data_IF_298782114466
#
_entry.id   IF_298782114466
#
_cell.length_a   1.000
_cell.length_b   1.000
_cell.length_c   1.000
_cell.angle_alpha   90.00
_cell.angle_beta   90.00
_cell.angle_gamma   90.00
#
_symmetry.space_group_name_H-M   'P 1'
#
loop_
_entity.id
_entity.type
_entity.pdbx_description
1 polymer ?
#
# COMPACT_ATOMS: atom_id res chain seq x y z
N UNK A 1 27.54 -16.60 1.96
CA UNK A 1 25.88 -16.14 2.22
C UNK A 1 25.42 -17.63 1.87
N UNK A 2 24.14 -17.93 2.85
CA UNK A 2 23.48 -19.28 2.94
C UNK A 2 22.06 -18.88 2.19
N UNK A 3 22.53 -20.20 1.07
CA UNK A 3 21.26 -20.21 -0.12
C UNK A 3 20.10 -20.32 0.55
N UNK A 4 20.25 -20.59 1.77
CA UNK A 4 18.89 -20.87 2.63
C UNK A 4 18.00 -18.98 2.78
N UNK A 5 18.89 -18.28 3.19
CA UNK A 5 18.63 -16.60 2.89
C UNK A 5 17.96 -16.06 1.43
N UNK A 6 18.30 -16.96 0.44
CA UNK A 6 17.95 -16.21 -0.87
C UNK A 6 16.35 -17.29 -1.50
N UNK A 7 15.97 -18.25 -0.21
CA UNK A 7 14.92 -19.23 -0.85
C UNK A 7 13.67 -18.00 0.20
N UNK A 8 14.05 -17.39 0.92
CA UNK A 8 12.60 -16.50 2.06
C UNK A 8 13.47 -14.98 2.66
N UNK A 9 13.44 -13.96 1.60
CA UNK A 9 13.68 -13.15 2.13
C UNK A 9 13.00 -12.06 2.91
N UNK A 10 13.77 -12.01 3.67
CA UNK A 10 12.65 -10.84 4.92
C UNK A 10 11.80 -9.64 3.87
N UNK A 11 10.70 -9.86 4.10
CA UNK A 11 9.42 -8.81 4.25
C UNK A 11 9.52 -7.85 5.05
N UNK A 12 9.39 -6.63 5.06
CA UNK A 12 9.38 -5.23 6.31
C UNK A 12 7.56 -4.81 5.67
N UNK A 13 6.94 -5.34 6.34
CA UNK A 13 5.31 -4.45 6.27
C UNK A 13 5.57 -3.25 6.78
N UNK A 14 4.91 -2.07 6.28
CA UNK A 14 4.81 -0.86 6.44
C UNK A 14 3.38 -0.21 6.92
N UNK A 15 3.18 -0.21 7.83
CA UNK A 15 2.01 -0.29 8.28
C UNK A 15 1.80 1.48 9.23
N UNK A 16 1.62 2.68 8.80
CA UNK A 16 1.33 4.02 9.29
C UNK A 16 -0.12 3.83 10.07
N UNK A 17 -0.17 4.07 11.10
CA UNK A 17 -1.52 4.49 12.32
C UNK A 17 -1.90 5.57 12.90
N UNK A 18 -3.47 6.36 13.17
CA UNK A 18 -3.30 7.41 13.52
C UNK A 18 -4.92 6.68 13.82
N UNK A 19 -4.75 7.01 15.26
CA UNK A 19 -6.45 6.57 15.97
C UNK A 19 -7.11 5.57 15.39
N UNK A 20 -6.65 4.36 15.07
CA UNK A 20 -6.72 3.20 14.21
C UNK A 20 -7.40 1.77 15.65
N UNK A 21 -7.45 2.44 17.02
CA UNK A 21 -8.17 1.31 18.02
C UNK A 21 -9.00 0.44 17.68
N UNK A 22 -10.08 0.76 16.26
CA UNK A 22 -10.51 0.19 16.14
C UNK A 22 -10.48 -1.09 14.81
N UNK A 23 -9.55 -0.85 14.42
CA UNK A 23 -9.48 -1.85 13.66
C UNK A 23 -7.40 -2.52 13.58
N UNK A 24 -6.71 -2.02 14.28
CA UNK A 24 -5.40 -2.05 13.62
C UNK A 24 -5.49 -3.94 14.69
N UNK A 25 -5.76 -4.19 15.90
CA UNK A 25 -5.98 -4.93 15.85
C UNK A 25 -6.11 -6.31 15.44
N UNK A 26 -7.25 -6.50 14.34
CA UNK A 26 -7.60 -7.21 13.39
C UNK A 26 -6.35 -7.19 11.93
N UNK A 27 -5.87 -5.95 11.59
CA UNK A 27 -4.73 -5.55 11.04
C UNK A 27 -3.57 -6.60 11.64
N UNK A 28 -3.48 -6.58 12.96
CA UNK A 28 -2.16 -7.19 13.35
C UNK A 28 -2.42 -8.31 13.25
N UNK A 29 -3.78 -9.38 13.54
CA UNK A 29 -4.04 -10.89 13.72
C UNK A 29 -3.70 -11.15 12.34
N UNK A 30 -3.96 -10.42 10.89
CA UNK A 30 -3.95 -10.75 9.68
C UNK A 30 -2.34 -11.55 9.48
N UNK A 31 -1.74 -10.44 9.75
CA UNK A 31 -0.19 -10.49 9.64
C UNK A 31 0.20 -11.64 10.35
N UNK A 32 -0.32 -11.67 11.78
CA UNK A 32 0.45 -13.09 12.79
C UNK A 32 0.11 -14.34 11.95
N UNK A 33 -1.04 -14.63 11.06
CA UNK A 33 -1.40 -15.76 10.72
C UNK A 33 -0.81 -16.12 9.19
N UNK A 34 -0.02 -15.30 8.70
CA UNK A 34 0.62 -15.28 7.63
C UNK A 34 1.38 -16.51 7.14
N UNK A 35 1.55 -17.39 6.16
CA UNK A 35 1.94 -18.60 6.17
C UNK A 35 3.62 -18.23 6.09
N UNK A 36 4.10 -17.29 5.52
CA UNK A 36 5.36 -17.03 5.47
C UNK A 36 5.69 -16.46 6.62
N UNK A 37 6.88 -17.09 6.97
CA UNK A 37 7.13 -16.69 8.21
C UNK A 37 8.22 -15.49 8.86
N UNK A 38 9.16 -15.46 7.75
CA UNK A 38 10.48 -14.49 7.45
C UNK A 38 9.26 -13.07 6.99
N UNK A 39 9.06 -12.31 8.38
CA UNK A 39 8.72 -10.85 8.37
C UNK A 39 8.86 -10.20 9.40
N UNK A 40 9.18 -8.87 8.73
CA UNK A 40 8.63 -7.63 10.47
C UNK A 40 7.80 -6.88 9.71
N UNK A 41 7.00 -6.40 10.89
CA UNK A 41 6.28 -5.44 11.20
C UNK A 41 6.46 -3.99 11.80
N UNK A 42 6.21 -3.58 11.02
CA UNK A 42 6.95 -1.43 11.18
C UNK A 42 5.57 -0.84 11.08
N UNK A 43 4.84 -1.02 12.74
CA UNK A 43 4.11 0.10 12.91
C UNK A 43 4.76 1.83 13.55
N UNK A 44 4.03 2.75 12.66
CA UNK A 44 4.62 3.48 12.91
C UNK A 44 3.11 4.43 13.57
N UNK A 45 2.79 4.75 14.85
CA UNK A 45 1.89 5.89 15.60
C UNK A 45 2.24 6.71 15.20
N UNK A 46 1.47 7.73 14.81
CA UNK A 46 1.14 8.98 14.34
C UNK A 46 0.57 9.88 15.27
N UNK A 47 1.25 9.61 16.71
CA UNK A 47 1.00 10.63 17.89
C UNK A 47 -0.97 10.29 17.73
N UNK A 48 -1.29 9.16 17.93
CA UNK A 48 -2.72 8.44 18.56
C UNK A 48 -3.04 9.14 19.41
N UNK A 49 -4.25 9.87 20.20
CA UNK A 49 -4.99 10.00 21.20
C UNK A 49 -5.93 8.62 21.82
N UNK A 50 -6.21 7.86 21.44
CA UNK A 50 -7.07 6.73 21.42
C UNK A 50 -6.17 5.67 22.22
N UNK A 51 -7.06 4.71 22.13
CA UNK A 51 -6.34 3.45 22.77
C UNK A 51 -5.15 2.29 21.69
N UNK A 52 -4.85 2.84 20.72
CA UNK A 52 -3.84 2.33 19.70
C UNK A 52 -2.74 1.85 19.90
N UNK A 53 -2.17 2.95 20.77
CA UNK A 53 -0.76 2.55 21.22
C UNK A 53 -0.43 1.20 22.09
N UNK A 54 -1.39 1.03 23.34
CA UNK A 54 -2.04 -0.05 23.96
C UNK A 54 -1.71 -1.16 23.38
N UNK A 55 -2.86 -0.74 22.25
CA UNK A 55 -3.10 -2.20 21.81
C UNK A 55 -2.37 -2.44 21.54
N UNK A 56 -1.18 -1.79 20.05
CA UNK A 56 -0.34 -2.38 19.65
C UNK A 56 1.17 -3.02 20.34
N UNK A 57 0.77 -2.20 21.33
CA UNK A 57 2.21 -2.75 22.45
C UNK A 57 1.69 -4.53 23.34
N UNK A 58 0.68 -4.34 23.57
CA UNK A 58 -0.29 -5.65 23.69
C UNK A 58 0.23 -6.81 22.89
N UNK A 59 0.48 -6.80 21.18
CA UNK A 59 0.53 -7.51 20.56
C UNK A 59 2.42 -7.54 20.16
N UNK A 60 3.04 -6.52 20.30
CA UNK A 60 4.55 -6.56 20.37
C UNK A 60 5.15 -7.12 21.72
N UNK A 61 4.69 -7.26 22.82
CA UNK A 61 5.28 -8.23 23.87
C UNK A 61 4.98 -9.44 23.62
N UNK A 62 4.10 -10.09 22.20
CA UNK A 62 4.23 -11.76 22.31
C UNK A 62 4.86 -12.07 21.19
N UNK A 63 4.96 -10.70 20.51
CA UNK A 63 5.79 -11.19 18.99
C UNK A 63 6.89 -10.47 18.72
N UNK A 64 7.55 -10.66 18.51
CA UNK A 64 9.01 -9.84 18.38
C UNK A 64 9.45 -9.05 17.22
N UNK A 65 8.46 -9.76 15.98
CA UNK A 65 8.50 -9.10 14.74
C UNK A 65 7.74 -8.31 14.80
N UNK A 66 6.66 -7.92 15.40
CA UNK A 66 6.23 -6.85 15.74
C UNK A 66 7.44 -5.29 16.27
N UNK A 67 6.85 -4.40 15.27
CA UNK A 67 8.08 -2.92 15.81
C UNK A 67 7.30 -2.05 16.16
N UNK A 68 7.07 -1.35 17.06
CA UNK A 68 6.18 -0.15 17.37
C UNK A 68 7.21 1.04 17.64
N UNK A 69 6.63 2.07 17.12
CA UNK A 69 7.42 3.10 17.01
C UNK A 69 6.30 4.57 17.50
N UNK A 70 6.64 5.30 18.14
CA UNK A 70 5.55 6.53 18.22
C UNK A 70 5.86 7.56 18.25
N UNK A 71 5.50 8.50 17.20
CA UNK A 71 5.70 9.46 16.48
C UNK A 71 6.02 10.69 17.79
N UNK A 72 6.65 11.70 17.76
CA UNK A 72 6.79 12.54 18.77
C UNK A 72 5.84 13.94 18.00
N UNK A 73 5.59 14.07 17.27
CA UNK A 73 4.75 14.90 16.07
C UNK A 73 3.88 14.42 15.10
N UNK A 74 2.91 15.03 15.16
CA UNK A 74 2.04 14.27 13.80
C UNK A 74 3.03 14.60 12.20
N UNK A 75 3.29 13.33 11.78
CA UNK A 75 3.98 13.53 10.57
C UNK A 75 3.21 13.86 9.34
N UNK A 76 1.84 12.99 9.71
CA UNK A 76 0.79 12.63 8.75
C UNK A 76 1.17 11.49 8.19
N UNK A 77 0.37 11.05 7.06
CA UNK A 77 0.35 9.26 6.73
C UNK A 77 1.49 9.38 5.47
N UNK A 78 2.05 10.38 5.10
CA UNK A 78 3.15 10.33 4.01
C UNK A 78 4.55 10.34 4.60
N UNK A 79 4.63 10.96 5.60
CA UNK A 79 5.46 11.20 6.79
C UNK A 79 5.74 9.89 7.61
N UNK A 80 4.63 9.32 7.90
CA UNK A 80 4.32 8.08 9.02
C UNK A 80 4.77 7.07 8.45
N UNK A 81 4.53 6.82 7.09
CA UNK A 81 5.00 5.50 6.21
C UNK A 81 6.55 6.18 5.31
N UNK A 82 7.37 7.24 5.37
CA UNK A 82 8.41 6.87 5.09
C UNK A 82 9.46 6.74 6.52
N UNK A 83 8.60 7.03 7.40
CA UNK A 83 8.96 6.69 8.96
C UNK A 83 9.43 5.26 9.38
N UNK A 84 8.48 4.64 8.69
CA UNK A 84 8.72 2.87 8.45
C UNK A 84 9.88 2.51 7.89
N UNK A 85 10.39 3.02 6.32
CA UNK A 85 10.65 2.73 5.47
C UNK A 85 12.39 3.20 6.04
N UNK A 86 12.34 3.90 7.04
CA UNK A 86 13.82 3.96 7.33
C UNK A 86 13.97 3.31 8.64
N UNK A 87 13.05 2.29 9.06
CA UNK A 87 13.35 1.90 10.10
C UNK A 87 13.44 0.15 9.78
N UNK A 88 13.66 -0.36 8.43
CA UNK A 88 12.95 -1.14 7.80
C UNK A 88 14.42 -2.04 7.81
N UNK A 89 14.07 -3.18 7.68
CA UNK A 89 15.40 -4.42 7.47
C UNK A 89 14.96 -5.12 6.24
N UNK A 90 14.22 -5.58 5.73
CA UNK A 90 13.92 -6.63 4.71
C UNK A 90 14.35 -5.94 3.55
N UNK A 91 14.66 -6.89 2.54
CA UNK A 91 14.29 -6.82 1.12
C UNK A 91 13.34 -6.56 0.51
N UNK A 92 12.53 -6.85 1.33
CA UNK A 92 10.94 -6.82 0.14
C UNK A 92 10.14 -5.72 1.25
N UNK A 93 9.36 -4.70 0.21
CA UNK A 93 8.58 -4.09 1.22
C UNK A 93 7.09 -4.08 0.81
N UNK A 94 6.89 -4.61 1.44
CA UNK A 94 4.80 -4.67 1.83
C UNK A 94 4.00 -3.38 2.39
N UNK A 95 2.95 -2.94 2.19
CA UNK A 95 2.49 -1.91 2.78
C UNK A 95 0.76 -2.44 2.66
N UNK A 96 0.98 -2.05 4.74
CA UNK A 96 -0.59 -2.62 5.09
C UNK A 96 -1.00 -1.49 5.68
N UNK A 97 -1.97 -0.52 5.28
CA UNK A 97 -2.45 0.43 5.99
C UNK A 97 -3.70 -0.45 7.54
N UNK A 98 -3.83 0.46 8.65
CA UNK A 98 -3.97 -0.09 10.08
C UNK A 98 -5.46 -0.56 10.07
N UNK A 99 -6.67 -0.24 8.97
CA UNK A 99 -7.97 -0.45 8.64
C UNK A 99 -8.11 -1.80 7.58
N UNK A 100 -6.94 -2.12 6.78
CA UNK A 100 -7.33 -2.96 6.02
C UNK A 100 -6.43 -4.93 6.28
N UNK A 101 -6.76 -5.78 5.77
CA UNK A 101 -6.63 -7.16 6.14
C UNK A 101 -6.20 -7.95 4.77
N UNK A 102 -4.81 -8.82 5.19
CA UNK A 102 -4.51 -9.61 4.21
C UNK A 102 -4.81 -11.08 4.54
N UNK A 103 -5.54 -11.98 3.23
CA UNK A 103 -5.32 -13.28 3.21
C UNK A 103 -4.09 -14.11 4.03
N UNK A 104 -4.01 -15.29 4.79
CA UNK A 104 -3.34 -15.64 5.43
C UNK A 104 -2.09 -16.45 4.54
N UNK A 105 -2.29 -16.35 2.77
CA UNK A 105 -1.29 -16.63 2.05
C UNK A 105 -0.94 -15.81 1.10
N UNK A 106 -0.60 -14.43 1.79
CA UNK A 106 -0.18 -13.03 0.93
C UNK A 106 0.74 -12.93 1.04
N UNK A 107 1.96 -13.07 1.56
CA UNK A 107 3.18 -13.25 1.58
C UNK A 107 3.89 -14.31 1.04
N UNK A 108 3.67 -15.29 1.35
CA UNK A 108 4.48 -16.48 0.43
C UNK A 108 3.41 -16.12 -1.21
N UNK A 109 2.42 -15.88 -1.32
CA UNK A 109 2.28 -16.28 -3.07
C UNK A 109 3.04 -14.81 -3.75
N UNK A 110 2.74 -13.92 -2.97
CA UNK A 110 3.28 -12.98 -4.02
C UNK A 110 4.66 -12.73 -3.74
N UNK A 111 5.94 -13.17 -2.48
CA UNK A 111 7.34 -13.16 -2.67
C UNK A 111 7.56 -14.30 -4.10
N UNK A 112 6.90 -15.61 -3.74
CA UNK A 112 7.02 -16.26 -4.59
C UNK A 112 6.99 -16.23 -6.38
N UNK A 113 5.64 -15.33 -6.31
CA UNK A 113 5.17 -14.71 -7.59
C UNK A 113 6.95 -13.75 -8.18
N UNK A 114 6.95 -12.57 -7.23
CA UNK A 114 7.97 -12.24 -7.40
C UNK A 114 9.59 -12.51 -7.90
N UNK A 115 9.85 -13.54 -6.90
CA UNK A 115 10.87 -14.49 -7.27
C UNK A 115 11.37 -15.30 -8.35
N UNK A 116 10.26 -16.00 -8.73
CA UNK A 116 10.04 -16.89 -10.03
C UNK A 116 9.79 -16.06 -11.47
N UNK A 117 9.29 -15.33 -11.37
CA UNK A 117 9.68 -14.03 -12.50
C UNK A 117 10.46 -13.09 -12.48
N UNK A 118 11.45 -12.73 -11.91
CA UNK A 118 12.14 -12.18 -11.33
C UNK A 118 11.40 -10.24 -11.61
N UNK A 119 10.18 -10.20 -10.84
CA UNK A 119 9.66 -8.99 -10.48
C UNK A 119 9.87 -8.12 -9.54
N UNK A 120 10.44 -7.10 -10.07
CA UNK A 120 10.80 -6.08 -8.44
C UNK A 120 9.48 -5.08 -8.01
N UNK A 121 8.34 -4.79 -8.60
CA UNK A 121 7.49 -4.61 -8.69
C UNK A 121 6.02 -5.37 -8.70
N UNK A 122 5.29 -5.37 -7.57
CA UNK A 122 3.91 -6.14 -7.85
C UNK A 122 2.73 -5.94 -7.17
N UNK A 123 1.74 -5.96 -7.97
CA UNK A 123 0.20 -5.69 -6.98
C UNK A 123 -0.44 -6.92 -6.98
N UNK A 124 -1.42 -6.97 -6.16
CA UNK A 124 -2.56 -8.33 -6.03
C UNK A 124 -4.06 -7.51 -5.71
N UNK A 125 -4.64 -8.06 -6.32
CA UNK A 125 -6.76 -8.67 -6.29
C UNK A 125 -6.38 -8.30 -4.58
N UNK A 126 -7.02 -7.09 -4.92
CA UNK A 126 -8.15 -7.20 -3.09
C UNK A 126 -9.70 -7.22 -3.48
N UNK A 127 -10.81 -7.55 -2.24
CA UNK A 127 -12.34 -7.40 -1.63
C UNK A 127 -12.01 -6.53 -1.06
N UNK A 128 -13.84 -5.67 -1.50
CA UNK A 128 -14.11 -4.23 -0.47
C UNK A 128 -15.03 -5.05 0.30
N UNK A 129 -14.59 -5.00 2.09
CA UNK A 129 -15.28 -4.93 3.10
C UNK A 129 -15.49 -3.63 3.59
N UNK A 130 -17.33 -3.98 4.77
CA UNK A 130 -17.68 -2.52 5.18
C UNK A 130 -16.63 -2.66 6.39
N UNK A 131 -17.49 -1.45 7.23
CA UNK A 131 -16.60 -1.83 8.36
C UNK A 131 -16.59 -2.67 9.70
N UNK A 132 -17.32 -3.35 9.54
CA UNK A 132 -17.84 -4.87 10.41
C UNK A 132 -16.68 -6.00 9.65
N UNK A 133 -16.12 -6.29 8.89
CA UNK A 133 -15.33 -7.35 7.94
C UNK A 133 -16.36 -8.09 7.19
N UNK A 134 -17.37 -7.36 6.60
CA UNK A 134 -18.57 -8.13 5.50
C UNK A 134 -17.96 -7.82 4.66
N UNK A 135 -18.05 -8.74 3.54
CA UNK A 135 -17.65 -8.34 2.18
C UNK A 135 -19.03 -7.63 1.20
N UNK A 136 -18.46 -6.79 0.23
CA UNK A 136 -19.28 -6.26 -0.60
C UNK A 136 -19.71 -6.92 -1.98
N UNK A 137 -19.16 -8.27 -1.89
CA UNK A 137 -18.99 -8.57 -3.13
C UNK A 137 -18.51 -8.01 -4.48
N UNK A 138 -17.63 -7.07 -3.59
CA UNK A 138 -17.00 -5.99 -4.74
C UNK A 138 -15.32 -6.17 -4.67
N UNK A 139 -14.99 -6.81 -6.11
CA UNK A 139 -13.39 -7.12 -6.33
C UNK A 139 -12.73 -6.61 -7.25
N UNK A 140 -11.46 -5.83 -6.84
CA UNK A 140 -10.73 -5.06 -7.64
C UNK A 140 -9.45 -6.12 -8.10
N UNK A 141 -9.87 -6.48 -9.75
CA UNK A 141 -8.69 -6.95 -10.52
C UNK A 141 -7.75 -5.86 -10.65
N UNK A 142 -6.36 -6.35 -10.98
CA UNK A 142 -4.94 -5.13 -11.11
C UNK A 142 -4.37 -6.31 -12.77
N UNK A 143 -4.19 -4.89 -13.12
CA UNK A 143 -3.73 -4.83 -14.54
C UNK A 143 -2.19 -6.47 -14.63
N UNK A 144 -2.28 -6.64 -15.67
CA UNK A 144 -1.13 -7.98 -15.36
C UNK A 144 0.43 -7.32 -15.72
N UNK A 145 0.19 -5.77 -16.26
CA UNK A 145 1.37 -5.17 -15.91
C UNK A 145 0.81 -3.60 -16.55
N UNK A 146 1.47 -2.88 -15.44
CA UNK A 146 1.08 -0.97 -15.35
C UNK A 146 2.17 -0.83 -15.34
N UNK A 147 2.41 -0.23 -16.57
CA UNK A 147 3.62 1.11 -16.80
C UNK A 147 3.27 2.39 -16.60
N UNK A 148 3.87 3.44 -16.17
CA UNK A 148 3.31 5.01 -16.58
C UNK A 148 2.98 5.24 -17.14
N UNK A 149 2.56 4.98 -18.19
CA UNK A 149 1.41 5.36 -19.12
C UNK A 149 -0.19 5.03 -18.59
N UNK A 150 0.17 3.77 -18.51
CA UNK A 150 -1.09 2.59 -18.14
C UNK A 150 -1.74 3.38 -16.30
N UNK A 151 -0.95 3.52 -15.87
CA UNK A 151 -1.12 4.23 -14.42
C UNK A 151 -1.65 5.67 -14.52
N UNK A 152 -1.28 6.24 -15.56
CA UNK A 152 -1.92 7.68 -15.54
C UNK A 152 -3.18 7.54 -16.66
N UNK A 153 -3.95 6.47 -17.04
CA UNK A 153 -5.12 6.52 -17.35
C UNK A 153 -5.73 6.02 -16.62
N UNK A 154 -5.40 5.09 -15.70
CA UNK A 154 -6.47 3.78 -14.78
C UNK A 154 -6.17 3.89 -13.28
N UNK A 155 -5.16 4.94 -12.51
CA UNK A 155 -5.29 4.89 -11.10
C UNK A 155 -5.35 3.59 -10.37
N UNK A 156 -4.81 2.16 -10.54
CA UNK A 156 -5.57 0.73 -9.78
C UNK A 156 -4.27 0.55 -8.82
N UNK A 157 -3.40 1.06 -8.59
CA UNK A 157 -2.40 0.26 -7.91
C UNK A 157 -2.72 0.84 -6.72
N UNK A 158 -3.14 0.00 -5.90
CA UNK A 158 -3.63 0.12 -4.45
C UNK A 158 -2.29 -0.17 -3.73
N UNK A 159 -2.07 0.53 -2.56
CA UNK A 159 -0.84 0.67 -1.08
C UNK A 159 -1.17 -0.90 -0.60
N UNK A 160 -2.50 -1.46 -0.51
CA UNK A 160 -3.00 -2.95 -0.14
C UNK A 160 -2.04 -4.03 -0.58
N UNK A 161 -1.86 -3.58 -1.57
CA UNK A 161 -1.90 -4.97 -2.84
C UNK A 161 -0.23 -4.92 -3.24
N UNK A 162 0.07 -3.56 -2.69
CA UNK A 162 1.70 -3.76 -3.00
C UNK A 162 3.13 -4.45 -2.60
N UNK A 163 4.09 -5.14 -3.31
CA UNK A 163 4.94 -5.06 -2.72
C UNK A 163 6.32 -4.80 -3.59
N UNK A 164 7.44 -4.41 -2.86
CA UNK A 164 8.58 -3.49 -4.07
C UNK A 164 9.95 -4.49 -3.56
N UNK A 165 11.12 -5.26 -4.69
CA UNK A 165 11.74 -5.56 -4.02
C UNK A 165 12.92 -4.61 -4.40
N UNK A 166 13.99 -4.39 -3.08
CA UNK A 166 14.38 -2.82 -2.76
C UNK A 166 16.35 -3.16 -3.09
N UNK A 167 16.37 -4.79 -3.54
CA UNK A 167 17.65 -4.98 -4.22
C UNK A 167 17.55 -4.48 -5.39
N UNK A 168 16.61 -4.37 -5.96
CA UNK A 168 16.14 -3.91 -7.73
C UNK A 168 15.83 -2.51 -7.94
N UNK A 169 14.58 -2.27 -6.85
CA UNK A 169 14.02 -0.48 -7.05
C UNK A 169 14.71 0.00 -5.74
N UNK A 170 16.08 0.90 -6.12
CA UNK A 170 16.32 1.88 -4.68
C UNK A 170 14.86 2.58 -3.86
N UNK A 171 15.62 2.01 -2.25
CA UNK A 171 14.42 2.15 -1.54
C UNK A 171 14.25 3.65 -1.68
N UNK A 172 14.76 5.12 -2.02
CA UNK A 172 14.88 5.92 -1.81
C UNK A 172 13.74 6.43 -2.85
N UNK A 173 13.46 5.76 -3.89
CA UNK A 173 12.20 5.71 -4.86
C UNK A 173 11.12 5.25 -4.43
N UNK A 174 10.94 4.28 -2.97
CA UNK A 174 9.78 4.42 -2.43
C UNK A 174 9.35 5.44 -1.34
N UNK A 175 10.18 6.74 -1.03
CA UNK A 175 9.56 7.42 -0.16
C UNK A 175 8.40 8.35 -0.72
N UNK A 176 7.76 8.46 0.20
CA UNK A 176 6.39 9.56 -0.22
C UNK A 176 6.39 10.80 0.09
N UNK A 177 6.23 11.80 -1.14
CA UNK A 177 6.31 12.95 -0.71
C UNK A 177 5.09 13.52 0.18
N UNK A 178 5.30 14.26 0.89
CA UNK A 178 4.45 14.92 2.04
C UNK A 178 3.78 16.28 1.08
N UNK A 179 4.06 16.85 0.49
CA UNK A 179 3.92 17.93 -0.31
C UNK A 179 2.86 17.60 -1.61
N UNK A 180 1.96 16.16 -1.28
CA UNK A 180 0.99 15.92 -2.09
C UNK A 180 -0.27 15.03 -1.69
N UNK A 181 -1.21 15.50 -2.03
CA UNK A 181 -2.49 15.20 -1.24
C UNK A 181 -2.72 13.23 -1.99
N UNK A 182 -2.06 12.89 -2.86
CA UNK A 182 -1.92 11.47 -3.38
C UNK A 182 -0.44 11.09 -3.38
N UNK A 183 -0.09 11.28 -2.13
CA UNK A 183 1.52 10.54 -1.32
C UNK A 183 1.63 9.47 -2.25
N UNK A 184 0.65 8.29 -2.69
CA UNK A 184 0.75 7.13 -2.94
C UNK A 184 0.81 6.91 -4.56
N UNK A 185 -0.20 7.93 -5.09
CA UNK A 185 0.01 7.55 -6.30
C UNK A 185 1.44 8.30 -7.18
N UNK A 186 1.75 9.42 -6.43
CA UNK A 186 3.00 10.11 -6.67
C UNK A 186 3.98 9.45 -6.70
N UNK A 187 4.44 8.61 -5.80
CA UNK A 187 5.19 7.55 -5.55
C UNK A 187 5.47 6.50 -6.21
N UNK A 188 4.27 5.49 -6.45
CA UNK A 188 3.78 4.66 -8.12
C UNK A 188 4.51 5.19 -9.10
N UNK A 189 3.81 6.57 -9.27
CA UNK A 189 4.43 7.27 -11.02
C UNK A 189 5.78 7.65 -10.55
N UNK A 190 5.93 8.09 -9.99
CA UNK A 190 7.91 8.14 -9.46
C UNK A 190 8.69 6.62 -10.00
N UNK A 191 8.19 5.26 -9.08
CA UNK A 191 8.60 4.54 -9.50
C UNK A 191 8.66 3.87 -11.00
N UNK A 192 7.43 3.99 -11.65
CA UNK A 192 7.34 3.75 -13.35
C UNK A 192 7.76 4.57 -13.97
N UNK A 193 7.89 6.25 -13.64
CA UNK A 193 8.72 6.74 -14.55
C UNK A 193 10.50 6.67 -14.55
N UNK A 194 11.05 6.08 -13.87
CA UNK A 194 12.24 5.39 -13.88
C UNK A 194 12.58 4.03 -14.42
N UNK A 195 11.55 3.51 -15.12
CA UNK A 195 11.91 2.54 -16.07
C UNK A 195 11.14 1.34 -15.57
N UNK A 196 10.78 0.81 -14.19
CA UNK A 196 10.25 -0.12 -13.84
C UNK A 196 8.44 -0.22 -14.23
N UNK A 197 8.42 -1.56 -13.91
CA UNK A 197 6.70 -1.82 -14.21
C UNK A 197 6.09 -2.06 -12.97
N UNK A 198 5.09 -2.73 -12.84
CA UNK A 198 4.33 -2.99 -11.56
C UNK A 198 3.19 -4.47 -12.14
N UNK A 199 3.92 -5.39 -11.91
CA UNK A 199 3.00 -6.55 -12.34
C UNK A 199 1.77 -6.97 -11.50
N UNK A 200 0.63 -7.30 -12.11
CA UNK A 200 -0.62 -8.23 -11.00
C UNK A 200 -0.53 -9.64 -10.90
N UNK A 201 -0.49 -9.66 -9.72
CA UNK A 201 -1.37 -10.98 -9.35
C UNK A 201 -2.50 -11.21 -8.81
N UNK A 202 -3.50 -11.65 -10.39
CA UNK A 202 -4.40 -11.79 -10.27
C UNK A 202 -5.53 -12.77 -9.23
N UNK A 203 -5.00 -12.78 -8.09
CA UNK A 203 -5.59 -13.38 -6.99
C UNK A 203 -5.62 -12.75 -5.88
N UNK A 204 -6.82 -12.62 -5.03
CA UNK A 204 -7.55 -11.96 -4.01
C UNK A 204 -6.45 -12.13 -2.68
N UNK A 205 -5.61 -10.82 -2.23
CA UNK A 205 -5.14 -10.96 -1.52
C UNK A 205 -4.62 -10.01 -0.24
N UNK A 206 -6.17 -9.07 -0.52
CA UNK A 206 -6.24 -8.40 0.69
C UNK A 206 -8.16 -7.72 0.34
N UNK A 207 -8.24 -7.57 1.91
CA UNK A 207 -9.22 -6.93 2.09
C UNK A 207 -9.28 -5.40 2.30
N UNK A 208 -9.69 -4.23 1.53
CA UNK A 208 -9.87 -2.90 1.18
C UNK A 208 -11.04 -2.77 2.27
N UNK A 209 -10.75 -2.13 3.12
CA UNK A 209 -12.03 -1.67 4.23
C UNK A 209 -12.38 -0.40 4.16
N UNK A 210 -13.80 0.18 3.79
CA UNK A 210 -14.61 1.16 3.46
C UNK A 210 -14.88 1.93 4.98
N UNK A 211 -14.16 2.39 5.30
CA UNK A 211 -15.04 3.46 6.13
C UNK A 211 -15.49 4.67 5.90
N UNK A 212 -17.10 5.38 6.59
CA UNK A 212 -17.43 6.03 6.46
C UNK A 212 -16.56 6.99 7.21
N UNK A 213 -16.76 8.27 6.42
CA UNK A 213 -16.07 9.47 6.72
C UNK A 213 -14.35 9.60 6.43
N UNK A 214 -13.49 8.31 6.03
CA UNK A 214 -12.66 8.27 5.96
C UNK A 214 -11.80 9.11 4.85
N UNK A 215 -10.37 9.33 4.88
CA UNK A 215 -9.87 10.37 3.75
C UNK A 215 -10.23 9.91 2.18
N UNK A 216 -10.20 8.39 2.21
CA UNK A 216 -10.63 8.20 0.62
C UNK A 216 -12.09 8.54 0.30
N UNK A 217 -12.96 8.80 1.17
CA UNK A 217 -14.27 8.87 0.99
C UNK A 217 -14.82 9.79 0.10
N UNK A 218 -13.84 11.01 0.47
CA UNK A 218 -14.39 12.41 -0.35
C UNK A 218 -13.68 12.65 -1.60
N UNK A 219 -15.08 12.65 -2.88
CA UNK A 219 -14.51 12.23 -4.03
C UNK A 219 -14.08 13.64 -4.68
N UNK A 220 -14.79 14.87 -4.24
CA UNK A 220 -13.67 15.92 -4.98
C UNK A 220 -12.79 16.25 -4.61
N UNK A 221 -12.28 15.95 -3.23
CA UNK A 221 -10.66 16.13 -3.05
C UNK A 221 -9.96 14.47 -4.14
N UNK A 222 -10.73 13.83 -4.18
CA UNK A 222 -10.39 12.69 -4.92
C UNK A 222 -9.89 13.50 -6.77
N UNK A 223 -10.47 13.87 -7.14
CA UNK A 223 -10.97 14.61 -8.20
C UNK A 223 -9.80 15.57 -8.22
N UNK A 224 -9.49 16.03 -7.15
CA UNK A 224 -8.22 17.38 -7.78
C UNK A 224 -7.27 16.86 -7.45
N UNK A 225 -7.20 16.00 -6.23
CA UNK A 225 -5.89 15.67 -6.37
C UNK A 225 -5.40 14.69 -7.18
N UNK A 226 -6.46 14.21 -8.14
CA UNK A 226 -5.54 13.79 -9.46
C UNK A 226 -5.22 14.92 -10.66
N UNK A 227 -5.53 15.73 -10.33
CA UNK A 227 -5.88 16.80 -11.49
C UNK A 227 -4.24 17.56 -10.76
N UNK A 228 -4.27 17.54 -9.50
CA UNK A 228 -3.14 18.51 -9.12
C UNK A 228 -1.78 17.33 -9.14
N UNK A 229 -2.21 15.85 -9.34
CA UNK A 229 -0.75 14.92 -9.24
C UNK A 229 -0.53 15.03 -11.39
N UNK A 230 -1.13 15.12 -11.98
CA UNK A 230 -1.30 15.62 -13.23
C UNK A 230 -0.16 16.99 -13.56
N UNK A 231 -0.45 17.77 -13.11
CA UNK A 231 -0.09 19.51 -13.23
C UNK A 231 0.89 20.13 -12.32
N UNK A 232 1.00 19.49 -11.09
CA UNK A 232 1.91 19.92 -10.10
C UNK A 232 3.01 18.76 -9.73
N UNK A 233 2.57 17.63 -10.12
CA UNK A 233 3.85 16.95 -9.47
C UNK A 233 4.39 16.36 -10.75
N UNK A 234 3.92 15.76 -11.87
CA UNK A 234 4.22 15.21 -13.30
C UNK A 234 5.02 16.35 -14.37
N UNK A 235 4.18 17.34 -13.88
CA UNK A 235 4.36 18.48 -14.68
C UNK A 235 3.71 18.43 -16.27
N UNK A 236 2.99 17.50 -16.75
CA UNK A 236 2.22 17.32 -17.93
C UNK A 236 1.85 18.44 -18.29
N UNK A 237 2.11 18.58 -19.67
CA UNK A 237 0.77 19.45 -20.64
C UNK A 237 0.03 19.73 -20.26
N UNK A 238 -0.92 20.52 -20.42
CA UNK A 238 -2.41 20.25 -20.55
C UNK A 238 -2.98 19.76 -20.85
N UNK A 239 -2.75 19.48 -22.40
CA UNK A 239 -3.69 18.73 -23.46
C UNK A 239 -3.56 17.33 -23.06
N UNK A 240 -2.05 16.59 -22.45
CA UNK A 240 -2.11 15.15 -21.80
C UNK A 240 -2.95 15.24 -20.31
N UNK A 241 -2.62 16.29 -19.31
CA UNK A 241 -3.57 16.27 -18.67
C UNK A 241 -5.18 16.19 -18.61
N UNK A 242 -5.45 16.68 -19.73
CA UNK A 242 -7.05 16.07 -20.04
C UNK A 242 -7.32 15.03 -20.80
N UNK A 243 -6.38 14.72 -21.58
CA UNK A 243 -6.10 13.77 -22.04
C UNK A 243 -6.76 12.35 -20.66
N UNK A 244 -5.46 12.50 -20.15
CA UNK A 244 -5.11 11.43 -18.86
C UNK A 244 -6.19 11.29 -18.09
N UNK A 245 -6.81 12.48 -17.40
CA UNK A 245 -7.98 13.03 -16.87
C UNK A 245 -9.22 12.42 -17.19
N UNK A 246 -9.55 12.53 -18.48
CA UNK A 246 -11.06 11.71 -19.02
C UNK A 246 -10.62 10.40 -19.35
N UNK A 247 -9.77 9.85 -19.80
CA UNK A 247 -9.64 8.33 -19.07
C UNK A 247 -9.18 8.23 -17.99
N UNK A 248 -8.86 8.48 -16.94
CA UNK A 248 -9.39 8.29 -15.23
C UNK A 248 -10.46 8.34 -14.74
N UNK A 249 -11.32 9.55 -15.42
CA UNK A 249 -12.67 9.85 -14.78
C UNK A 249 -13.53 8.71 -15.56
N UNK A 250 -13.36 8.46 -16.69
CA UNK A 250 -14.47 7.28 -17.45
C UNK A 250 -14.05 6.01 -17.04
N UNK A 251 -12.29 5.53 -16.33
CA UNK A 251 -12.33 4.44 -15.80
C UNK A 251 -13.36 4.33 -14.28
N UNK A 252 -12.97 5.03 -14.06
CA UNK A 252 -13.45 5.36 -12.40
C UNK A 252 -15.13 5.02 -12.31
N UNK A 253 -15.66 5.97 -13.28
CA UNK A 253 -17.09 6.02 -13.58
C UNK A 253 -17.68 4.71 -13.99
N UNK A 254 -16.80 4.01 -15.05
CA UNK A 254 -16.73 2.28 -15.17
C UNK A 254 -16.58 0.99 -14.30
N UNK A 255 -15.71 1.60 -13.29
CA UNK A 255 -15.43 0.71 -12.31
C UNK A 255 -16.20 0.50 -11.17
N UNK A 256 -16.89 1.85 -11.00
CA UNK A 256 -18.14 1.91 -9.71
C UNK A 256 -19.83 1.63 -10.52
N UNK A 257 -19.81 1.14 -12.09
CA UNK A 257 -21.37 0.78 -12.84
C UNK A 257 -20.75 -0.86 -12.70
N UNK A 258 -19.80 -1.54 -13.13
CA UNK A 258 -19.80 -2.64 -13.08
C UNK A 258 -18.63 -3.53 -12.42
N UNK A 259 -18.06 -2.67 -11.15
CA UNK A 259 -17.32 -3.52 -10.11
C UNK A 259 -17.95 -2.70 -8.87
#
# INVERSE_FOLDING_TARGET
MDKSEEKYPLVSIITPVYNGEKFIGATIESVLNQTYSNWEMIIVDDRSIDNTVDIIRKYAKIDNRIKLHVSKINLGAAGTRNKCLELMNGRFIAYLDADDIWTMDKLEKQVHFMLKNKYAFTNADYEVIDEKGNTKGKVVHMLKKTDYHSFLKHNLLQTLGIMIDTDIIPKELCRMRKDCEREDAATWLHILKNGYSCYGLNIILGQYRRVEGSRSSNKLKAVRGMWNLYRQIEYLPLIHSCYYFIRYAIYALWKRIYI
#
